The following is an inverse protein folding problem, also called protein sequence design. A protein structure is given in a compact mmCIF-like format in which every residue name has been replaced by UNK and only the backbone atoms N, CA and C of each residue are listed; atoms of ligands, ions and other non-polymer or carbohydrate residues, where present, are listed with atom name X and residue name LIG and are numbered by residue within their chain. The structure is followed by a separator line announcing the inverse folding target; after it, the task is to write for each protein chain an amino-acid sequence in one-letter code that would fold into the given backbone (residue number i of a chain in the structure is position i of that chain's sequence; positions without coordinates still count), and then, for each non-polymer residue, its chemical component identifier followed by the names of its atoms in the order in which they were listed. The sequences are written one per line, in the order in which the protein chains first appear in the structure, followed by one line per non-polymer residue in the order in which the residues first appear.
data_IF_661336553323
#
_entry.id   IF_661336553323
#
_cell.length_a   1.000
_cell.length_b   1.000
_cell.length_c   1.000
_cell.angle_alpha   90.00
_cell.angle_beta   90.00
_cell.angle_gamma   90.00
#
_symmetry.space_group_name_H-M   'P 1'
#
loop_
_entity.id
_entity.type
_entity.pdbx_description
1 polymer ?
#
# COMPACT_ATOMS: atom_id res chain seq x y z
N UNK A 1 -27.65 -54.86 -1.32
CA UNK A 1 -27.06 -54.39 -2.49
C UNK A 1 -26.12 -53.36 -2.36
N UNK A 2 -24.84 -53.44 -2.78
CA UNK A 2 -23.69 -52.65 -2.25
C UNK A 2 -23.57 -51.70 -3.09
N UNK A 3 -23.43 -50.38 -2.70
CA UNK A 3 -22.60 -49.55 -3.84
C UNK A 3 -21.46 -49.78 -4.33
N UNK A 4 -21.09 -49.27 -5.13
CA UNK A 4 -20.09 -49.74 -6.17
C UNK A 4 -18.98 -48.20 -5.83
N UNK A 5 -17.68 -48.84 -5.63
CA UNK A 5 -16.06 -48.12 -5.26
C UNK A 5 -15.84 -47.75 -6.75
N UNK A 6 -15.67 -46.09 -6.19
CA UNK A 6 -14.94 -45.44 -7.72
C UNK A 6 -13.44 -45.45 -7.32
N UNK A 7 -12.91 -46.08 -7.96
CA UNK A 7 -11.27 -45.98 -8.03
C UNK A 7 -10.76 -44.56 -8.24
N UNK A 8 -9.89 -44.11 -7.51
CA UNK A 8 -9.16 -43.01 -8.22
C UNK A 8 -8.03 -43.28 -8.85
N UNK A 9 -7.87 -42.23 -10.12
CA UNK A 9 -6.47 -42.17 -11.09
C UNK A 9 -5.14 -41.99 -10.38
N UNK A 10 -4.14 -42.71 -10.98
CA UNK A 10 -2.79 -42.78 -10.73
C UNK A 10 -2.48 -41.50 -10.49
N UNK A 11 -1.05 -41.26 -10.03
CA UNK A 11 -0.59 -39.78 -10.84
C UNK A 11 0.35 -40.10 -11.76
N UNK A 12 0.37 -39.35 -12.71
CA UNK A 12 1.38 -39.41 -13.79
C UNK A 12 3.31 -39.22 -13.31
N UNK A 13 3.97 -40.26 -14.50
CA UNK A 13 5.57 -40.34 -13.67
C UNK A 13 6.40 -38.79 -14.14
N UNK A 14 7.35 -39.35 -13.17
CA UNK A 14 8.37 -37.90 -13.27
C UNK A 14 8.56 -37.94 -14.85
N UNK A 15 9.40 -36.72 -15.73
CA UNK A 15 9.83 -36.39 -16.62
C UNK A 15 11.13 -36.49 -16.50
N UNK A 16 12.15 -37.15 -17.62
CA UNK A 16 13.73 -37.71 -17.30
C UNK A 16 15.17 -36.52 -17.52
N UNK A 17 15.57 -35.97 -16.63
CA UNK A 17 16.19 -35.06 -16.48
C UNK A 17 17.50 -35.23 -17.52
N UNK A 18 17.68 -34.42 -18.58
CA UNK A 18 18.71 -34.36 -20.06
C UNK A 18 19.95 -33.11 -19.39
N UNK A 19 21.49 -33.75 -19.10
CA UNK A 19 22.62 -32.99 -18.80
C UNK A 19 22.88 -32.27 -20.21
N UNK A 20 23.23 -31.09 -20.50
CA UNK A 20 23.58 -30.62 -21.29
C UNK A 20 25.03 -29.84 -21.20
N UNK A 21 25.93 -29.91 -21.12
CA UNK A 21 27.05 -29.19 -21.13
C UNK A 21 27.75 -29.35 -22.19
N UNK A 22 27.46 -27.66 -23.01
CA UNK A 22 28.81 -27.39 -24.06
C UNK A 22 29.35 -26.26 -24.07
N UNK A 23 30.70 -26.67 -23.78
CA UNK A 23 31.60 -25.32 -23.99
C UNK A 23 31.40 -25.34 -25.51
N UNK A 24 32.55 -23.15 -24.95
CA UNK A 24 32.67 -22.37 -26.64
C UNK A 24 33.80 -21.91 -25.62
N UNK A 25 35.19 -21.91 -26.39
CA UNK A 25 35.86 -21.26 -26.26
C UNK A 25 35.96 -20.08 -26.85
N UNK A 26 37.38 -19.68 -26.43
CA UNK A 26 37.63 -17.95 -26.64
C UNK A 26 38.76 -18.04 -27.76
N UNK A 27 38.16 -16.71 -28.74
CA UNK A 27 39.33 -16.32 -29.85
C UNK A 27 39.26 -14.97 -29.58
N UNK A 28 40.81 -14.46 -30.12
CA UNK A 28 41.38 -13.30 -29.89
C UNK A 28 41.77 -12.36 -31.13
N UNK A 29 41.88 -11.50 -31.35
CA UNK A 29 42.70 -10.77 -32.66
C UNK A 29 42.14 -9.71 -32.86
N UNK A 30 42.16 -8.25 -33.57
CA UNK A 30 43.74 -8.34 -33.06
C UNK A 30 44.01 -7.00 -34.31
N UNK A 31 45.07 -6.01 -33.40
CA UNK A 31 45.67 -4.97 -34.40
C UNK A 31 44.97 -4.00 -35.07
N UNK A 32 44.81 -2.58 -35.41
CA UNK A 32 45.54 -1.61 -36.65
C UNK A 32 45.43 -0.41 -36.55
N UNK A 33 46.66 -0.24 -35.96
CA UNK A 33 47.55 1.18 -35.98
C UNK A 33 47.25 2.24 -36.89
N UNK A 34 46.98 3.48 -37.46
CA UNK A 34 47.92 4.35 -38.01
C UNK A 34 47.66 6.10 -37.87
N UNK A 35 49.10 6.40 -37.53
CA UNK A 35 49.04 8.10 -37.48
C UNK A 35 48.16 9.09 -38.22
N UNK A 36 48.22 10.71 -37.67
CA UNK A 36 48.38 11.40 -38.44
C UNK A 36 47.51 12.94 -38.43
N UNK A 37 48.49 14.14 -37.68
CA UNK A 37 47.73 15.56 -38.31
C UNK A 37 47.10 16.23 -37.55
N UNK A 38 47.84 17.32 -36.83
CA UNK A 38 46.76 18.64 -36.58
C UNK A 38 46.79 19.46 -37.88
N UNK A 39 45.92 20.81 -37.54
CA UNK A 39 46.56 21.71 -38.28
C UNK A 39 46.01 22.66 -36.79
N UNK A 40 46.63 23.66 -36.44
CA UNK A 40 46.61 25.05 -35.51
C UNK A 40 45.73 26.03 -36.80
N UNK A 41 44.52 26.36 -35.56
CA UNK A 41 43.70 27.71 -35.76
C UNK A 41 43.53 28.38 -34.66
N UNK A 42 44.16 29.85 -34.88
CA UNK A 42 44.15 30.55 -33.90
C UNK A 42 42.47 31.21 -33.27
N UNK A 43 42.54 31.79 -32.33
CA UNK A 43 40.93 32.53 -31.60
C UNK A 43 41.08 32.93 -30.33
N UNK A 44 41.84 33.68 -30.32
CA UNK A 44 41.65 34.65 -29.42
C UNK A 44 41.01 35.03 -27.63
N UNK A 45 41.83 35.39 -27.26
CA UNK A 45 41.52 35.50 -25.14
C UNK A 45 40.17 36.26 -25.03
N UNK A 46 39.78 35.93 -24.88
CA UNK A 46 39.08 36.85 -23.52
C UNK A 46 38.78 36.41 -22.05
N UNK A 47 38.93 36.81 -20.90
CA UNK A 47 38.97 36.06 -19.33
C UNK A 47 37.32 35.59 -19.02
N UNK A 48 37.39 34.82 -18.04
CA UNK A 48 36.16 35.08 -16.98
C UNK A 48 36.91 33.61 -15.77
N UNK A 49 36.73 34.08 -14.27
CA UNK A 49 37.95 33.52 -13.67
C UNK A 49 36.89 32.37 -12.86
N UNK A 50 37.78 31.56 -12.86
CA UNK A 50 37.54 30.04 -11.94
C UNK A 50 36.89 30.00 -10.47
N UNK A 51 35.84 29.80 -10.42
CA UNK A 51 34.85 29.66 -9.20
C UNK A 51 34.62 28.49 -8.37
N UNK A 52 35.05 28.13 -7.40
CA UNK A 52 34.67 27.25 -6.48
C UNK A 52 33.85 26.40 -6.78
N UNK A 53 34.13 24.84 -6.72
CA UNK A 53 33.54 24.19 -6.45
C UNK A 53 32.43 24.32 -5.10
N UNK A 54 31.25 24.64 -5.53
CA UNK A 54 30.14 24.44 -4.27
C UNK A 54 29.69 22.82 -4.14
N UNK A 55 29.58 21.89 -3.64
CA UNK A 55 29.13 20.55 -3.39
C UNK A 55 27.95 21.47 -2.72
N UNK A 56 26.78 21.08 -4.06
CA UNK A 56 25.28 20.78 -3.63
C UNK A 56 25.21 20.01 -2.58
N UNK A 57 25.07 20.31 -1.19
CA UNK A 57 24.55 19.82 -0.14
C UNK A 57 23.09 19.36 -0.82
N UNK A 58 22.51 18.12 -0.72
CA UNK A 58 21.05 17.41 -1.21
C UNK A 58 20.53 17.72 0.50
N UNK A 59 20.07 18.89 0.59
CA UNK A 59 19.11 19.38 1.51
C UNK A 59 17.88 18.46 1.53
N UNK A 60 17.71 17.17 2.06
CA UNK A 60 16.70 16.51 2.02
C UNK A 60 15.95 17.06 3.08
N UNK A 61 14.43 17.62 2.58
CA UNK A 61 13.77 17.95 3.50
C UNK A 61 13.09 17.01 4.77
N UNK A 62 13.48 17.64 6.19
CA UNK A 62 13.48 16.65 7.27
C UNK A 62 12.06 16.02 7.24
N UNK A 63 10.68 16.67 6.62
CA UNK A 63 9.54 16.23 6.44
C UNK A 63 9.26 15.33 5.70
N UNK A 64 10.32 15.20 4.18
CA UNK A 64 10.15 14.12 3.21
C UNK A 64 10.36 12.94 3.82
N UNK A 65 11.65 12.67 5.25
CA UNK A 65 12.68 11.33 6.01
C UNK A 65 11.34 11.31 6.58
N UNK A 66 10.50 11.78 7.57
CA UNK A 66 9.27 11.72 8.56
C UNK A 66 8.52 10.74 8.01
N UNK A 67 7.91 11.06 6.37
CA UNK A 67 6.84 10.50 5.54
C UNK A 67 7.36 8.87 5.00
N UNK A 68 8.75 8.82 4.87
CA UNK A 68 9.13 7.49 4.43
C UNK A 68 9.29 7.08 5.68
N UNK A 69 9.26 7.07 6.59
CA UNK A 69 9.64 5.85 8.16
C UNK A 69 8.13 5.53 8.58
N UNK A 70 7.78 4.75 8.18
CA UNK A 70 6.50 3.79 8.64
C UNK A 70 6.74 2.28 9.23
N UNK A 71 8.19 2.51 9.78
CA UNK A 71 8.35 1.02 10.63
C UNK A 71 7.14 0.67 11.39
N UNK A 72 6.64 -0.07 11.16
CA UNK A 72 5.20 -1.19 11.81
C UNK A 72 5.93 -1.70 13.74
N UNK A 73 6.89 -1.25 13.51
CA UNK A 73 7.74 -1.92 15.09
C UNK A 73 8.06 -0.22 16.11
N UNK A 74 7.35 -0.03 16.58
CA UNK A 74 7.47 1.10 18.08
C UNK A 74 8.13 0.55 19.44
N UNK A 75 9.20 0.37 19.74
CA UNK A 75 9.81 0.33 20.99
C UNK A 75 9.76 -1.83 20.97
N UNK A 76 9.38 -1.89 21.50
CA UNK A 76 8.43 -3.68 22.31
C UNK A 76 7.23 -3.89 21.56
N UNK A 77 6.21 -2.79 21.23
CA UNK A 77 5.03 -3.18 20.63
C UNK A 77 4.86 -4.19 19.11
N UNK A 78 4.61 -5.30 19.66
CA UNK A 78 4.05 -5.91 18.04
C UNK A 78 2.75 -5.88 17.35
N UNK A 79 2.21 -5.02 17.41
CA UNK A 79 1.13 -4.75 17.46
C UNK A 79 0.49 -3.33 16.66
N UNK A 80 0.99 -2.89 17.79
CA UNK A 80 0.77 -1.16 17.48
C UNK A 80 2.10 0.01 17.51
N UNK A 81 1.54 0.55 16.66
CA UNK A 81 2.59 1.39 16.21
C UNK A 81 2.14 3.20 16.03
N UNK A 82 2.47 4.22 16.28
CA UNK A 82 2.67 5.63 15.56
C UNK A 82 3.22 5.51 14.37
N UNK A 83 2.40 6.91 13.72
CA UNK A 83 2.99 6.73 12.29
C UNK A 83 2.41 8.47 11.56
N UNK A 84 3.69 9.31 11.52
CA UNK A 84 3.43 10.16 10.78
C UNK A 84 3.18 9.84 9.69
N UNK A 85 1.67 9.97 9.28
CA UNK A 85 0.54 9.39 7.99
C UNK A 85 0.85 10.81 6.98
N UNK A 86 0.80 10.53 5.52
CA UNK A 86 0.51 11.60 4.74
C UNK A 86 -0.89 11.34 4.36
N UNK A 87 -1.22 10.73 4.46
CA UNK A 87 -3.34 10.41 3.98
C UNK A 87 -4.17 11.27 5.45
N UNK A 88 -3.68 10.69 6.21
CA UNK A 88 -3.97 11.15 7.80
C UNK A 88 -3.53 12.60 7.78
N UNK A 89 -2.97 13.15 7.07
CA UNK A 89 -2.31 14.55 7.65
C UNK A 89 -2.20 15.10 9.19
N UNK A 90 -1.44 13.69 9.67
CA UNK A 90 -1.10 13.84 11.06
C UNK A 90 -0.67 12.68 11.69
N UNK A 91 -0.69 12.62 13.28
CA UNK A 91 -0.14 11.19 13.40
C UNK A 91 -1.52 10.23 13.31
N UNK A 92 -1.02 8.81 12.58
CA UNK A 92 -1.79 7.80 12.99
C UNK A 92 -1.52 6.41 13.69
N UNK A 93 -2.21 5.87 14.66
CA UNK A 93 -1.84 4.81 15.11
C UNK A 93 -2.48 3.93 14.35
N UNK A 94 -1.23 2.98 13.65
CA UNK A 94 -1.55 1.62 13.36
C UNK A 94 -1.78 0.51 14.11
N UNK A 95 -3.02 -0.27 13.96
CA UNK A 95 -3.40 -1.61 14.21
C UNK A 95 -3.10 -2.95 13.69
N UNK A 96 -1.73 -3.31 13.52
CA UNK A 96 -1.50 -4.71 12.90
C UNK A 96 -2.17 -5.85 13.21
N UNK A 97 -3.38 -6.33 12.80
CA UNK A 97 -4.01 -7.51 12.74
C UNK A 97 -3.27 -8.86 12.37
N UNK A 98 -2.12 -8.70 11.70
CA UNK A 98 -1.42 -9.56 11.11
C UNK A 98 0.12 -9.65 11.01
N UNK A 99 0.64 -9.15 12.12
CA UNK A 99 1.80 -9.90 12.28
C UNK A 99 2.39 -11.11 11.79
N UNK A 100 1.80 -11.83 11.58
CA UNK A 100 2.17 -13.44 10.68
C UNK A 100 2.19 -13.42 9.34
N UNK A 101 2.23 -11.88 9.24
CA UNK A 101 1.98 -11.71 7.41
C UNK A 101 0.72 -12.26 6.65
N UNK A 102 -0.19 -12.80 7.31
CA UNK A 102 -1.08 -13.59 6.56
C UNK A 102 -1.91 -12.48 5.72
N UNK A 103 -1.81 -12.40 4.29
CA UNK A 103 -2.90 -11.76 3.60
C UNK A 103 -3.41 -12.86 2.15
N UNK A 104 -4.84 -12.77 2.33
CA UNK A 104 -5.15 -13.69 0.98
C UNK A 104 -4.95 -12.88 -0.56
N UNK A 105 -3.74 -11.96 -0.81
CA UNK A 105 -3.93 -11.37 -1.96
C UNK A 105 -1.59 -11.48 -1.70
N UNK A 106 -1.01 -10.93 -2.73
CA UNK A 106 0.28 -10.82 -2.89
C UNK A 106 1.10 -10.50 -4.02
N UNK A 107 0.67 -8.84 -3.55
CA UNK A 107 0.17 -7.66 -4.65
C UNK A 107 1.62 -7.09 -5.07
N UNK A 108 1.92 -7.30 -5.93
CA UNK A 108 3.35 -6.71 -6.47
C UNK A 108 3.79 -5.77 -6.04
N UNK A 109 3.02 -4.53 -5.72
CA UNK A 109 3.13 -3.90 -4.95
C UNK A 109 3.65 -3.32 -3.18
N UNK A 110 3.62 -4.28 -2.65
CA UNK A 110 3.32 -4.69 -1.65
C UNK A 110 5.00 -4.54 -1.25
N UNK A 111 5.09 -4.15 0.10
CA UNK A 111 6.24 -3.58 0.76
C UNK A 111 6.54 -5.57 1.63
N UNK A 112 5.43 -6.26 2.20
CA UNK A 112 6.02 -6.94 3.48
C UNK A 112 6.45 -8.40 2.58
N UNK A 113 7.48 -8.89 2.58
CA UNK A 113 8.30 -9.39 1.70
C UNK A 113 7.85 -11.08 2.95
N UNK A 114 6.88 -12.04 2.01
CA UNK A 114 6.22 -12.90 2.29
C UNK A 114 6.93 -14.20 1.99
N UNK A 115 8.41 -14.25 2.10
CA UNK A 115 9.15 -15.31 2.16
C UNK A 115 9.52 -15.23 2.51
N UNK A 116 9.98 -13.76 4.03
CA UNK A 116 10.50 -13.90 5.17
C UNK A 116 9.59 -14.87 6.17
N UNK A 117 10.60 -15.14 7.36
CA UNK A 117 9.71 -15.85 8.64
C UNK A 117 8.66 -14.46 9.43
N UNK A 118 7.41 -14.69 9.56
CA UNK A 118 6.91 -14.30 10.50
C UNK A 118 7.58 -13.99 11.72
N UNK A 119 7.59 -12.76 12.36
CA UNK A 119 7.91 -12.52 13.81
C UNK A 119 6.83 -13.53 15.19
N UNK A 120 5.90 -13.66 14.46
CA UNK A 120 4.62 -14.16 15.07
C UNK A 120 3.65 -14.93 14.90
N UNK A 121 3.05 -16.01 14.99
CA UNK A 121 2.40 -16.93 14.17
C UNK A 121 0.82 -16.43 14.72
N UNK A 122 0.48 -15.58 16.13
CA UNK A 122 -0.46 -15.40 16.91
C UNK A 122 -1.22 -14.12 17.10
N UNK A 123 -2.16 -13.82 17.17
CA UNK A 123 -2.67 -12.18 17.27
C UNK A 123 -3.12 -12.46 18.60
N UNK A 124 -2.57 -12.33 19.67
CA UNK A 124 -2.20 -12.47 21.18
C UNK A 124 -3.39 -10.71 21.89
N UNK A 125 -4.66 -11.36 21.63
CA UNK A 125 -6.09 -9.82 21.64
C UNK A 125 -5.62 -9.26 22.63
N UNK A 126 -4.88 -10.17 24.16
CA UNK A 126 -4.71 -9.44 25.40
C UNK A 126 -3.80 -8.38 25.25
N UNK A 127 -2.47 -8.88 24.36
CA UNK A 127 -1.65 -8.07 24.26
C UNK A 127 -1.80 -6.87 23.32
N UNK A 128 -2.30 -6.73 22.48
CA UNK A 128 -2.88 -5.95 21.13
C UNK A 128 -4.08 -4.55 22.31
N UNK A 129 -4.70 -5.20 22.61
CA UNK A 129 -5.40 -4.49 23.82
C UNK A 129 -4.79 -3.75 24.59
N UNK A 130 -3.90 -4.26 25.46
CA UNK A 130 -2.67 -3.20 26.42
C UNK A 130 -1.85 -2.77 25.68
N UNK A 131 -1.14 -2.97 24.44
CA UNK A 131 -0.17 -2.08 23.42
C UNK A 131 -1.10 -0.88 23.17
N UNK A 132 -2.27 -1.17 22.57
CA UNK A 132 -3.30 -0.05 22.45
C UNK A 132 -3.82 1.25 23.56
N UNK A 133 -4.26 0.67 23.85
CA UNK A 133 -4.46 1.63 25.39
C UNK A 133 -2.99 2.04 26.09
N UNK A 134 -1.72 1.24 25.90
CA UNK A 134 -0.78 2.43 26.31
C UNK A 134 -0.41 3.40 25.44
N UNK A 135 -0.91 2.75 24.36
CA UNK A 135 -0.27 3.88 22.95
C UNK A 135 -1.65 5.21 23.13
N UNK A 136 -2.66 4.97 23.31
CA UNK A 136 -3.85 6.04 23.30
C UNK A 136 -3.30 6.73 24.91
N UNK A 137 -2.74 6.28 25.69
CA UNK A 137 -2.79 7.12 26.79
C UNK A 137 -1.11 7.80 26.41
N UNK A 138 -0.17 7.61 26.20
CA UNK A 138 0.99 7.94 25.83
C UNK A 138 0.62 9.11 24.73
N UNK A 139 -0.25 8.84 23.41
CA UNK A 139 -0.71 10.23 22.76
C UNK A 139 -1.34 11.01 23.43
N UNK A 140 -2.39 10.96 24.40
CA UNK A 140 -3.75 11.60 24.73
C UNK A 140 -2.65 12.52 25.85
N UNK A 141 -2.04 12.35 26.43
CA UNK A 141 -1.08 12.75 27.07
C UNK A 141 -0.10 13.85 26.75
N UNK A 142 0.38 13.60 25.54
CA UNK A 142 1.16 14.55 24.43
C UNK A 142 2.55 14.07 24.94
N UNK A 143 2.93 12.76 25.07
CA UNK A 143 4.31 12.41 25.34
C UNK A 143 4.76 11.86 24.13
N UNK A 144 4.18 11.12 23.37
CA UNK A 144 4.09 10.82 22.11
C UNK A 144 5.19 12.29 21.17
N UNK A 145 4.72 13.44 21.27
CA UNK A 145 5.14 14.69 20.89
C UNK A 145 6.24 15.41 21.34
N UNK A 146 6.62 14.22 22.60
CA UNK A 146 8.04 15.31 23.24
C UNK A 146 9.06 14.55 23.08
N UNK A 147 8.97 13.65 21.73
CA UNK A 147 10.31 12.11 21.75
C UNK A 147 10.12 12.19 20.38
N UNK A 148 11.40 11.84 19.88
CA UNK A 148 11.72 11.85 18.47
C UNK A 148 11.30 10.01 18.19
N UNK A 149 10.55 10.47 16.80
CA UNK A 149 11.01 11.31 16.01
C UNK A 149 9.90 12.02 15.96
N UNK A 150 8.97 12.21 16.74
CA UNK A 150 7.40 12.51 16.55
C UNK A 150 7.92 14.20 17.14
N UNK A 151 8.67 14.65 17.97
CA UNK A 151 9.36 15.84 18.40
C UNK A 151 9.60 16.86 17.46
N UNK A 152 10.17 15.92 15.97
CA UNK A 152 10.21 16.82 15.00
C UNK A 152 9.47 16.80 13.81
N UNK A 153 8.27 16.31 14.33
CA UNK A 153 7.13 16.92 13.67
C UNK A 153 6.38 18.28 13.38
N UNK A 154 6.50 18.78 12.47
CA UNK A 154 5.83 19.81 12.45
C UNK A 154 4.83 19.81 13.56
N UNK A 155 4.39 21.04 14.58
CA UNK A 155 3.44 21.23 15.36
C UNK A 155 2.27 21.38 14.90
N UNK A 156 2.09 21.72 13.77
CA UNK A 156 0.26 21.53 12.96
C UNK A 156 0.10 20.09 13.19
N UNK A 157 1.04 19.03 12.13
CA UNK A 157 0.66 17.69 12.24
C UNK A 157 0.98 17.00 13.65
N UNK A 158 1.44 17.60 14.52
CA UNK A 158 1.38 17.08 16.10
C UNK A 158 0.08 16.37 16.99
N UNK A 159 -1.02 15.68 16.14
CA UNK A 159 -1.95 15.66 16.49
C UNK A 159 -2.58 14.13 16.18
N UNK A 160 -3.46 13.21 17.15
CA UNK A 160 -3.79 12.08 16.69
C UNK A 160 -4.75 12.64 15.51
N UNK A 161 -4.77 11.56 14.17
CA UNK A 161 -5.84 11.81 13.42
C UNK A 161 -7.15 10.96 12.93
N UNK A 162 -6.14 9.42 13.35
CA UNK A 162 -6.99 8.17 13.28
C UNK A 162 -6.20 7.24 13.76
N UNK A 163 -6.68 6.23 14.13
CA UNK A 163 -6.87 4.64 14.69
C UNK A 163 -6.69 3.84 13.26
N UNK A 164 -5.79 3.41 12.53
CA UNK A 164 -6.35 2.82 11.62
C UNK A 164 -5.79 1.00 11.83
N UNK A 165 -6.68 0.39 11.61
CA UNK A 165 -6.59 -1.14 11.34
C UNK A 165 -6.54 -1.03 9.40
N UNK A 166 -4.56 -1.82 9.84
CA UNK A 166 -3.93 -1.99 8.77
C UNK A 166 -2.78 -2.66 9.46
N UNK A 167 -1.61 -3.28 8.71
CA UNK A 167 -1.08 -4.80 8.93
C UNK A 167 -0.21 -4.80 7.76
N UNK A 168 0.65 -5.79 8.14
CA UNK A 168 1.07 -6.74 7.25
C UNK A 168 0.55 -7.62 6.08
N UNK A 169 -0.45 -7.85 6.74
CA UNK A 169 -1.70 -8.65 5.98
C UNK A 169 -3.29 -7.89 5.69
N UNK A 170 -3.91 -8.85 5.95
CA UNK A 170 -5.60 -8.01 5.78
C UNK A 170 -6.43 -8.37 6.83
N UNK A 171 -6.38 -7.30 7.24
CA UNK A 171 -7.25 -6.95 8.52
C UNK A 171 -8.15 -8.02 8.49
N UNK A 172 -9.36 -7.66 7.44
CA UNK A 172 -10.53 -8.11 7.43
C UNK A 172 -10.49 -9.73 7.50
N UNK A 173 -9.24 -10.61 7.22
CA UNK A 173 -9.34 -11.91 7.27
C UNK A 173 -9.09 -12.63 8.86
N UNK A 174 -8.79 -11.62 9.60
CA UNK A 174 -8.94 -12.06 11.20
C UNK A 174 -10.04 -12.15 11.64
N UNK A 175 -10.22 -13.49 12.02
CA UNK A 175 -11.80 -14.18 12.62
C UNK A 175 -12.55 -13.00 13.16
N UNK A 176 -12.23 -12.60 14.11
CA UNK A 176 -13.00 -11.76 15.39
C UNK A 176 -12.77 -10.22 15.23
N UNK A 177 -12.46 -9.76 14.22
CA UNK A 177 -12.39 -8.55 13.75
C UNK A 177 -13.24 -7.15 14.46
N UNK A 178 -14.45 -7.83 14.56
CA UNK A 178 -15.63 -7.21 15.16
C UNK A 178 -15.43 -7.10 16.42
N UNK A 179 -14.62 -7.71 17.35
CA UNK A 179 -14.67 -7.89 18.65
C UNK A 179 -13.51 -6.81 19.05
N UNK A 180 -12.29 -7.16 18.24
CA UNK A 180 -11.64 -5.85 18.49
C UNK A 180 -11.46 -4.70 18.03
N UNK A 181 -12.35 -4.66 17.11
CA UNK A 181 -12.92 -3.43 16.51
C UNK A 181 -14.06 -2.76 17.29
N UNK A 182 -14.47 -3.36 17.95
CA UNK A 182 -15.67 -2.78 19.50
C UNK A 182 -14.69 -2.76 20.32
N UNK A 183 -13.67 -3.60 20.66
CA UNK A 183 -12.90 -2.81 22.13
C UNK A 183 -11.81 -1.90 21.84
N UNK A 184 -11.36 -1.69 20.53
CA UNK A 184 -10.60 -0.66 20.68
C UNK A 184 -11.52 1.01 20.31
N UNK A 185 -12.81 0.84 19.74
CA UNK A 185 -13.74 1.67 19.85
C UNK A 185 -14.10 1.67 21.44
N UNK A 186 -14.33 1.29 21.74
CA UNK A 186 -14.45 1.35 23.37
C UNK A 186 -13.04 2.27 24.51
N UNK A 187 -12.11 1.28 24.08
CA UNK A 187 -10.95 2.31 24.41
C UNK A 187 -10.75 3.79 24.55
N UNK A 188 -11.13 4.26 22.82
CA UNK A 188 -11.19 5.35 21.82
C UNK A 188 -12.05 6.23 22.53
N UNK A 189 -13.26 5.74 22.96
CA UNK A 189 -13.89 6.79 23.83
C UNK A 189 -13.59 6.87 25.42
N UNK A 190 -13.27 5.90 26.26
CA UNK A 190 -12.21 6.01 27.44
C UNK A 190 -11.64 7.08 27.37
N UNK A 191 -10.46 7.82 26.20
CA UNK A 191 -9.75 8.41 26.42
C UNK A 191 -10.36 9.86 25.74
N UNK A 192 -11.83 10.10 25.61
CA UNK A 192 -12.57 11.16 24.94
C UNK A 192 -12.01 11.53 23.63
N UNK A 193 -11.56 10.37 22.37
CA UNK A 193 -11.07 10.51 21.67
C UNK A 193 -12.20 10.28 20.20
N UNK A 194 -13.13 10.91 20.58
CA UNK A 194 -14.50 11.05 19.45
C UNK A 194 -14.38 11.75 18.34
N UNK A 195 -13.53 12.62 18.07
CA UNK A 195 -12.84 13.29 17.07
C UNK A 195 -12.35 12.76 16.12
N UNK A 196 -11.26 11.49 16.64
CA UNK A 196 -10.40 10.60 16.07
C UNK A 196 -11.04 10.00 15.14
N UNK A 197 -10.39 9.81 14.00
CA UNK A 197 -11.24 8.60 13.15
C UNK A 197 -10.89 7.36 13.42
N UNK A 198 -11.61 6.20 13.40
CA UNK A 198 -11.18 4.54 12.79
C UNK A 198 -11.11 4.46 11.70
N UNK A 199 -9.88 4.02 11.61
CA UNK A 199 -9.80 3.57 9.46
C UNK A 199 -9.46 2.30 9.29
N UNK A 200 -10.47 1.78 8.33
CA UNK A 200 -10.06 0.59 8.09
C UNK A 200 -9.36 0.46 6.85
N UNK A 201 -8.20 0.11 6.60
CA UNK A 201 -7.41 0.10 5.07
C UNK A 201 -7.45 -1.81 4.64
N UNK A 202 -8.06 -1.73 3.79
CA UNK A 202 -8.77 -3.47 3.06
C UNK A 202 -9.13 -3.49 1.40
N UNK A 203 -8.16 -4.87 1.38
CA UNK A 203 -8.45 -5.09 0.06
C UNK A 203 -10.24 -5.66 -0.53
N UNK A 204 -11.02 -5.46 0.38
CA UNK A 204 -12.36 -5.30 0.35
C UNK A 204 -12.86 -6.98 0.42
N UNK A 205 -12.16 -8.12 0.29
CA UNK A 205 -12.49 -9.76 -0.27
C UNK A 205 -13.05 -10.24 0.79
N UNK A 206 -13.46 -9.95 2.20
CA UNK A 206 -14.45 -10.00 2.66
C UNK A 206 -15.17 -9.69 3.98
N UNK A 207 -15.70 -8.52 2.93
CA UNK A 207 -16.75 -7.85 3.42
C UNK A 207 -17.97 -8.21 3.28
N UNK A 208 -18.24 -9.50 2.95
CA UNK A 208 -19.65 -10.34 2.84
C UNK A 208 -19.61 -11.13 3.72
N UNK A 209 -18.71 -11.45 5.19
CA UNK A 209 -18.59 -12.34 6.01
C UNK A 209 -19.63 -11.49 7.03
N UNK A 210 -20.40 -12.09 8.41
CA UNK A 210 -21.00 -11.61 9.17
C UNK A 210 -19.73 -10.57 10.09
N UNK A 211 -18.83 -11.26 10.65
CA UNK A 211 -17.89 -10.82 11.48
C UNK A 211 -17.71 -9.40 10.77
N UNK A 212 -17.00 -9.22 9.81
CA UNK A 212 -16.22 -7.86 8.93
C UNK A 212 -17.63 -7.28 8.90
N UNK A 213 -18.91 -7.36 8.18
CA UNK A 213 -20.09 -7.12 8.13
C UNK A 213 -20.25 -5.52 9.60
N UNK A 214 -20.44 -6.29 10.92
CA UNK A 214 -20.43 -6.41 12.09
C UNK A 214 -19.32 -4.99 12.45
N UNK A 215 -18.09 -5.30 11.97
CA UNK A 215 -17.07 -4.58 12.38
C UNK A 215 -17.04 -2.90 11.49
N UNK A 216 -17.49 -3.32 9.79
CA UNK A 216 -18.38 -1.79 9.31
C UNK A 216 -19.11 -1.13 10.30
N UNK A 217 -20.23 -1.92 10.68
CA UNK A 217 -21.25 -1.23 11.61
C UNK A 217 -20.23 -0.05 12.66
N UNK A 218 -20.16 -0.96 13.80
CA UNK A 218 -19.03 -0.84 14.88
C UNK A 218 -17.81 0.47 14.05
N UNK A 219 -17.40 0.44 13.01
CA UNK A 219 -16.86 2.03 12.79
C UNK A 219 -17.69 3.18 12.14
N UNK A 220 -19.22 3.02 11.50
CA UNK A 220 -19.97 3.97 11.07
C UNK A 220 -20.03 4.56 12.12
N UNK A 221 -20.35 3.94 13.63
CA UNK A 221 -21.02 4.57 14.93
C UNK A 221 -20.05 5.14 15.52
N UNK A 222 -18.87 5.29 15.42
CA UNK A 222 -17.36 5.59 16.02
C UNK A 222 -16.73 6.50 14.81
N UNK A 223 -16.92 7.43 14.45
CA UNK A 223 -16.02 8.06 13.07
C UNK A 223 -15.14 7.76 12.37
N UNK A 224 -15.77 6.34 11.82
CA UNK A 224 -15.01 5.24 10.70
C UNK A 224 -15.33 6.17 9.50
N UNK A 225 -14.06 5.34 9.28
CA UNK A 225 -13.85 5.64 7.37
C UNK A 225 -13.07 4.81 7.24
N UNK A 226 -13.50 3.69 5.75
CA UNK A 226 -13.48 2.47 5.03
C UNK A 226 -11.96 2.98 3.97
N UNK A 227 -11.51 2.51 3.45
CA UNK A 227 -10.31 2.84 2.65
C UNK A 227 -10.25 0.80 2.03
N UNK A 228 -11.64 1.12 0.93
CA UNK A 228 -11.38 -0.01 0.28
C UNK A 228 -10.73 0.03 -1.20
N UNK A 229 -9.62 -0.92 -1.01
CA UNK A 229 -8.52 -1.12 -2.20
C UNK A 229 -9.29 -1.70 -3.34
N UNK A 230 -9.22 -0.89 -4.82
CA UNK A 230 -9.87 -0.78 -6.05
C UNK A 230 -8.46 -0.34 -7.16
N UNK A 231 -7.44 -1.34 -7.22
CA UNK A 231 -6.26 -1.18 -8.16
C UNK A 231 -6.40 -1.35 -9.62
N UNK A 232 -7.33 -2.03 -9.63
CA UNK A 232 -7.74 -2.43 -11.42
C UNK A 232 -8.81 -2.07 -11.70
N UNK A 233 -9.10 -2.37 -12.82
CA UNK A 233 -10.38 -1.91 -13.58
C UNK A 233 -10.63 -3.35 -14.66
N UNK A 234 -9.87 -4.05 -15.05
CA UNK A 234 -9.88 -5.17 -15.71
C UNK A 234 -9.55 -6.20 -14.92
N UNK A 235 -10.29 -7.47 -15.01
CA UNK A 235 -9.92 -8.74 -14.51
C UNK A 235 -8.27 -9.48 -14.32
N UNK A 236 -7.62 -9.58 -15.77
CA UNK A 236 -6.75 -9.19 -16.43
C UNK A 236 -5.26 -8.55 -15.70
N UNK A 237 -5.87 -7.42 -15.50
CA UNK A 237 -4.94 -6.25 -15.14
C UNK A 237 -5.16 -6.81 -13.33
N UNK A 238 -5.92 -7.37 -12.94
CA UNK A 238 -6.50 -7.56 -11.32
C UNK A 238 -5.38 -8.87 -11.10
N UNK A 239 -5.33 -9.47 -11.93
CA UNK A 239 -4.51 -10.87 -11.38
C UNK A 239 -3.24 -10.68 -11.91
N UNK A 240 -2.87 -9.92 -12.68
CA UNK A 240 -1.37 -9.31 -12.87
C UNK A 240 -0.77 -8.64 -11.68
N UNK A 241 -1.64 -7.93 -10.89
CA UNK A 241 -0.85 -6.66 -9.76
C UNK A 241 -1.70 -7.08 -8.47
N UNK A 242 -2.32 -8.68 -8.61
CA UNK A 242 -3.21 -8.55 -6.80
C UNK A 242 -2.60 -9.68 -6.65
N UNK A 243 -2.21 -10.64 -7.58
CA UNK A 243 -1.93 -12.24 -7.38
C UNK A 243 -2.45 -13.29 -6.15
N UNK A 244 -3.97 -12.87 -6.57
CA UNK A 244 -5.25 -13.75 -5.78
C UNK A 244 -5.80 -14.27 -6.23
N UNK A 245 -6.32 -15.75 -5.33
CA UNK A 245 -7.08 -16.68 -5.94
C UNK A 245 -8.78 -15.81 -6.14
N UNK A 246 -9.36 -14.94 -5.25
CA UNK A 246 -10.46 -14.27 -4.87
C UNK A 246 -10.65 -13.89 -6.30
N UNK A 247 -11.88 -13.75 -7.40
CA UNK A 247 -12.06 -13.37 -8.38
C UNK A 247 -12.51 -11.91 -8.30
N UNK A 248 -12.00 -10.95 -9.48
CA UNK A 248 -12.22 -9.88 -9.64
C UNK A 248 -13.92 -9.09 -9.22
N UNK A 249 -14.67 -9.39 -10.00
CA UNK A 249 -16.06 -9.76 -9.50
C UNK A 249 -16.39 -9.76 -7.90
N UNK A 250 -16.21 -10.53 -7.40
CA UNK A 250 -16.11 -10.62 -5.77
C UNK A 250 -15.88 -9.43 -5.14
N UNK A 251 -14.59 -8.69 -5.46
CA UNK A 251 -14.04 -7.83 -4.98
C UNK A 251 -15.43 -5.97 -5.33
N UNK A 252 -15.63 -6.37 -6.77
CA UNK A 252 -16.44 -5.46 -7.01
C UNK A 252 -18.06 -5.23 -6.20
N UNK A 253 -18.52 -6.72 -6.30
CA UNK A 253 -19.74 -6.78 -5.78
C UNK A 253 -19.52 -6.39 -4.18
N UNK A 254 -18.53 -6.84 -3.06
CA UNK A 254 -18.11 -6.44 -1.93
C UNK A 254 -17.98 -4.98 -1.56
N UNK A 255 -17.76 -4.04 -2.63
CA UNK A 255 -17.26 -2.69 -2.74
C UNK A 255 -19.03 -2.17 -3.04
N UNK A 256 -19.67 -2.53 -3.90
CA UNK A 256 -20.44 -1.92 -4.19
C UNK A 256 -21.99 -2.43 -2.81
N UNK A 257 -21.76 -3.56 -2.40
CA UNK A 257 -22.70 -4.00 -1.34
C UNK A 257 -22.60 -2.99 -0.30
N UNK A 258 -21.15 -2.70 0.36
CA UNK A 258 -20.87 -1.76 1.33
C UNK A 258 -21.04 -0.45 1.05
N UNK A 259 -20.56 0.05 -0.23
CA UNK A 259 -21.14 1.78 -0.60
C UNK A 259 -22.24 1.61 -0.41
N UNK A 260 -22.97 0.91 -0.78
CA UNK A 260 -24.83 1.11 -0.57
C UNK A 260 -25.32 1.22 0.70
N UNK A 261 -24.58 1.27 1.57
CA UNK A 261 -25.09 0.96 3.25
C UNK A 261 -24.37 2.08 3.50
N UNK A 262 -22.69 2.85 3.43
CA UNK A 262 -21.99 3.58 4.16
C UNK A 262 -20.92 4.23 2.74
N UNK A 263 -20.66 5.48 3.19
CA UNK A 263 -19.57 6.13 1.73
C UNK A 263 -18.23 5.46 2.05
N UNK A 264 -17.75 5.08 1.12
CA UNK A 264 -16.64 4.04 0.89
C UNK A 264 -15.35 5.39 0.27
N UNK A 265 -14.12 5.28 0.92
CA UNK A 265 -13.06 5.64 -0.25
C UNK A 265 -12.41 4.81 -0.75
N UNK A 266 -12.36 5.38 -2.17
CA UNK A 266 -11.37 4.20 -3.08
C UNK A 266 -10.05 4.26 -2.80
N UNK A 267 -9.10 3.26 -2.66
CA UNK A 267 -7.50 3.49 -2.61
C UNK A 267 -7.05 2.66 -3.25
N UNK A 268 -6.39 3.93 -4.62
CA UNK A 268 -6.11 3.16 -5.50
C UNK A 268 -4.58 3.46 -5.93
N UNK A 269 -3.77 2.50 -6.26
CA UNK A 269 -2.24 2.37 -6.56
C UNK A 269 -2.01 2.09 -7.91
N UNK A 270 -1.51 2.69 -8.62
CA UNK A 270 -1.01 3.08 -9.73
C UNK A 270 0.54 2.74 -10.00
N UNK A 271 1.32 2.23 -10.98
CA UNK A 271 2.43 1.99 -10.67
C UNK A 271 3.30 1.82 -12.20
N UNK A 272 4.02 1.72 -12.27
CA UNK A 272 4.90 0.87 -13.23
C UNK A 272 5.30 -0.76 -13.50
N UNK A 273 4.96 -1.24 -14.37
CA UNK A 273 5.51 -2.83 -14.20
C UNK A 273 6.57 -2.76 -14.81
N UNK A 274 7.36 -3.44 -14.96
CA UNK A 274 8.77 -3.51 -16.00
C UNK A 274 9.01 -1.89 -16.76
N UNK A 275 9.03 -0.96 -15.88
CA UNK A 275 8.98 0.45 -16.51
C UNK A 275 7.82 0.88 -17.59
N UNK A 276 6.36 -0.21 -17.85
CA UNK A 276 5.09 0.83 -18.42
C UNK A 276 4.45 1.24 -17.35
N UNK A 277 3.82 2.37 -17.53
CA UNK A 277 2.52 2.40 -16.71
C UNK A 277 1.73 1.60 -16.92
N UNK A 278 0.29 2.05 -16.47
CA UNK A 278 -0.93 1.22 -16.71
C UNK A 278 -1.41 1.57 -17.59
N UNK A 279 -1.63 0.59 -18.98
CA UNK A 279 -2.59 1.20 -20.20
C UNK A 279 -3.62 1.86 -20.13
N UNK A 280 -3.73 2.88 -21.04
CA UNK A 280 -5.05 4.04 -21.02
C UNK A 280 -6.40 3.23 -20.63
N UNK A 281 -6.35 2.02 -21.19
CA UNK A 281 -8.12 1.42 -21.57
C UNK A 281 -8.44 0.61 -19.51
N UNK A 282 -7.32 0.36 -19.30
CA UNK A 282 -7.14 0.40 -17.88
C UNK A 282 -7.89 1.21 -16.91
N UNK A 283 -7.53 2.34 -16.87
CA UNK A 283 -7.53 3.66 -16.18
C UNK A 283 -9.38 3.82 -16.85
N UNK A 284 -9.42 4.01 -18.14
CA UNK A 284 -10.91 3.62 -18.58
C UNK A 284 -11.46 3.19 -17.39
N UNK A 285 -11.37 1.26 -17.88
CA UNK A 285 -11.88 0.43 -17.05
C UNK A 285 -12.49 0.85 -15.82
N UNK A 286 -11.19 1.23 -15.25
CA UNK A 286 -11.28 1.57 -13.63
C UNK A 286 -12.54 2.98 -13.27
N UNK A 287 -12.67 3.56 -14.59
CA UNK A 287 -13.62 4.97 -14.09
C UNK A 287 -15.00 3.77 -14.21
N UNK A 288 -15.34 3.22 -15.09
CA UNK A 288 -16.49 2.66 -15.68
C UNK A 288 -16.85 2.08 -14.40
N UNK A 289 -16.30 0.91 -13.78
CA UNK A 289 -16.29 0.43 -12.57
C UNK A 289 -17.03 1.15 -11.08
N UNK A 290 -16.06 2.31 -11.21
CA UNK A 290 -16.40 3.43 -10.20
C UNK A 290 -17.96 3.76 -10.51
N UNK A 291 -18.11 4.04 -11.84
CA UNK A 291 -19.50 4.44 -12.47
C UNK A 291 -20.66 3.27 -11.98
N UNK A 292 -20.13 1.95 -12.29
CA UNK A 292 -21.09 0.94 -11.99
C UNK A 292 -21.33 0.72 -10.58
N UNK A 293 -20.65 1.07 -9.63
CA UNK A 293 -20.78 0.89 -8.24
C UNK A 293 -21.60 2.09 -7.81
N UNK A 294 -21.46 3.18 -8.60
CA UNK A 294 -22.48 4.55 -8.29
C UNK A 294 -23.63 4.09 -9.19
N UNK A 295 -24.48 4.23 -10.19
CA UNK A 295 -25.48 3.40 -10.82
C UNK A 295 -25.90 2.35 -10.04
N UNK A 296 -25.62 1.54 -9.30
CA UNK A 296 -26.18 0.60 -8.70
C UNK A 296 -26.20 1.10 -7.11
N UNK A 297 -26.08 2.61 -7.26
CA UNK A 297 -26.62 3.28 -5.54
C UNK A 297 -25.35 3.29 -4.47
N UNK A 298 -24.23 2.86 -4.63
CA UNK A 298 -23.35 3.01 -4.24
C UNK A 298 -22.52 4.54 -3.57
N UNK A 299 -22.11 4.56 -2.39
CA UNK A 299 -21.38 5.94 -2.25
C UNK A 299 -19.57 5.88 -1.71
N UNK A 300 -19.74 6.74 -3.08
CA UNK A 300 -18.06 6.59 -3.11
C UNK A 300 -17.89 8.05 -2.89
N UNK A 301 -17.23 8.47 -1.74
CA UNK A 301 -16.73 10.02 -0.67
C UNK A 301 -15.71 10.63 -1.38
N UNK A 302 -14.53 9.81 -1.83
CA UNK A 302 -13.20 10.09 -1.99
C UNK A 302 -12.87 8.75 -2.86
N UNK A 303 -11.82 9.07 -4.20
CA UNK A 303 -10.60 8.12 -4.89
C UNK A 303 -9.18 9.01 -4.56
N UNK A 304 -8.76 7.99 -3.62
CA UNK A 304 -7.21 8.20 -3.21
C UNK A 304 -6.34 7.61 -4.55
N UNK A 305 -5.60 8.44 -5.33
CA UNK A 305 -5.27 7.89 -6.08
C UNK A 305 -3.45 8.21 -6.33
N UNK A 306 -2.86 6.83 -6.29
CA UNK A 306 -1.24 7.08 -5.51
C UNK A 306 -0.64 6.22 -6.12
N UNK A 307 0.77 6.55 -5.96
CA UNK A 307 1.92 5.27 -6.90
C UNK A 307 2.97 4.84 -5.43
N UNK A 308 3.58 4.01 -5.58
CA UNK A 308 4.73 3.48 -4.79
C UNK A 308 5.31 4.51 -4.05
N UNK A 309 5.36 4.28 -3.25
CA UNK A 309 6.67 5.99 -2.38
C UNK A 309 7.67 5.21 -1.64
N UNK A 310 7.33 3.93 -1.41
CA UNK A 310 8.69 3.08 -0.50
C UNK A 310 8.42 1.66 -1.77
N UNK A 311 9.93 1.14 -1.35
CA UNK A 311 10.35 -0.14 -2.54
C UNK A 311 9.54 -1.15 -2.73
N UNK A 312 8.78 -2.01 -3.21
CA UNK A 312 7.89 -2.99 -3.00
C UNK A 312 9.24 -4.07 -2.85
N UNK A 313 8.54 -5.17 -2.60
CA UNK A 313 9.28 -6.87 -2.80
C UNK A 313 9.82 -6.56 -3.90
N UNK A 314 8.83 -6.55 -4.71
CA UNK A 314 9.23 -6.73 -5.98
C UNK A 314 10.18 -5.61 -6.75
N UNK A 315 11.30 -5.96 -7.44
CA UNK A 315 12.16 -4.99 -8.36
C UNK A 315 11.94 -4.45 -9.56
N UNK A 316 10.62 -5.25 -9.98
CA UNK A 316 10.57 -4.58 -11.29
C UNK A 316 9.26 -3.97 -11.75
N UNK A 317 8.98 -3.39 -10.27
CA UNK A 317 7.56 -2.57 -9.98
C UNK A 317 8.46 -1.03 -9.41
N UNK A 318 7.61 -0.46 -9.93
CA UNK A 318 8.39 1.53 -9.23
C UNK A 318 7.27 2.41 -9.61
N UNK A 319 7.51 3.52 -9.01
CA UNK A 319 6.57 4.23 -9.67
C UNK A 319 6.17 5.63 -10.49
N UNK A 320 4.74 5.62 -10.78
CA UNK A 320 4.14 6.52 -11.88
C UNK A 320 4.86 8.06 -11.30
N UNK A 321 5.20 8.83 -12.11
CA UNK A 321 5.40 10.41 -11.99
C UNK A 321 4.40 10.93 -11.52
N UNK A 322 4.12 12.35 -11.05
CA UNK A 322 3.47 13.32 -10.36
C UNK A 322 2.17 13.42 -11.41
N UNK A 323 3.28 13.73 -12.57
CA UNK A 323 2.36 14.18 -13.86
C UNK A 323 1.16 13.16 -14.20
N UNK A 324 1.76 12.01 -14.30
CA UNK A 324 0.77 10.66 -14.37
C UNK A 324 -0.10 10.61 -13.11
N UNK A 325 0.30 10.18 -11.78
CA UNK A 325 -0.63 10.31 -10.99
C UNK A 325 -1.97 11.47 -11.07
N UNK A 326 -1.41 12.83 -11.52
CA UNK A 326 -2.05 13.73 -11.78
C UNK A 326 -3.47 13.74 -12.55
N UNK A 327 -2.81 13.03 -13.94
CA UNK A 327 -3.73 12.94 -15.25
C UNK A 327 -5.02 11.55 -15.17
N UNK A 328 -4.20 10.69 -13.90
CA UNK A 328 -5.32 8.95 -13.22
C UNK A 328 -6.10 10.31 -12.47
N UNK A 329 -6.05 10.99 -11.73
CA UNK A 329 -7.12 11.67 -10.59
C UNK A 329 -7.74 12.55 -11.82
N UNK A 330 -7.24 13.41 -12.23
CA UNK A 330 -8.16 14.33 -13.41
C UNK A 330 -9.21 13.86 -14.06
N UNK A 331 -8.50 12.61 -14.75
CA UNK A 331 -9.63 11.17 -15.20
C UNK A 331 -10.38 10.91 -14.44
N UNK A 332 -10.55 10.54 -13.84
CA UNK A 332 -11.46 9.75 -12.75
C UNK A 332 -12.25 10.86 -12.53
N UNK A 333 -11.79 12.15 -11.47
CA UNK A 333 -12.77 13.44 -11.28
C UNK A 333 -13.45 13.86 -12.66
N UNK A 334 -13.36 13.53 -13.53
CA UNK A 334 -13.75 13.95 -15.38
C UNK A 334 -15.21 13.03 -15.60
N UNK A 335 -14.90 11.86 -15.13
CA UNK A 335 -15.28 10.80 -15.80
C UNK A 335 -16.29 10.15 -14.88
N UNK A 336 -16.18 10.27 -13.45
CA UNK A 336 -17.08 9.82 -12.47
C UNK A 336 -17.62 11.04 -11.22
N UNK A 337 -17.22 12.13 -11.88
CA UNK A 337 -17.82 12.92 -10.51
C UNK A 337 -17.44 12.89 -9.41
N UNK A 338 -16.20 12.19 -8.69
CA UNK A 338 -15.89 11.38 -7.69
C UNK A 338 -14.62 12.60 -7.59
N UNK A 339 -14.91 13.31 -6.23
CA UNK A 339 -13.76 13.85 -5.78
C UNK A 339 -12.74 12.78 -5.87
N UNK A 340 -11.00 13.41 -6.21
CA UNK A 340 -10.00 12.63 -6.86
C UNK A 340 -8.84 13.35 -5.10
N UNK A 341 -7.92 12.57 -5.04
CA UNK A 341 -6.61 13.47 -4.05
C UNK A 341 -5.27 12.39 -4.54
N UNK A 342 -4.77 13.15 -4.99
CA UNK A 342 -3.00 12.28 -5.33
C UNK A 342 -2.79 12.42 -4.01
N UNK A 343 -1.58 11.03 -4.07
CA UNK A 343 -0.58 11.06 -3.35
C UNK A 343 0.43 10.50 -4.33
N UNK A 344 1.65 10.66 -3.96
CA UNK A 344 2.85 10.90 -4.58
C UNK A 344 4.05 9.89 -3.91
N UNK A 345 4.84 9.51 -4.92
CA UNK A 345 5.94 8.55 -4.99
C UNK A 345 7.26 9.25 -4.24
N UNK A 346 6.91 10.40 -4.25
CA UNK A 346 8.58 11.34 -3.29
C UNK A 346 9.85 11.48 -4.06
#
# INVERSE_FOLDING_TARGET
MGTPNVERPSPPAPLPEGEGRIHGTVTTGGAGAYNGGRPFVVGIFQHYPLSSSSLRSTVTNPQHTLHTDHSRHWRENTFVYPVLSRRSRGVSIGVNLNPDKVCNFDCIYCQVDRRSEAETRFVATEQLLTEIDTMLGYVSSGALFAEEPFSTVPPQLQRLNDIAFSGDGEPTTYRNIDQIVGEVAGLKKRYGLDDVKMVLITNASMFHRPACREALRILDANNGEIWAKLDAGTAEYYQLIERTKIPFQRILDNITEAARERPLVLQSLFMRVNGDPPPPEEIDAYCARINEIQVAGGQIKLAQIYTVARPPAESFVSSLTDAEVDAIAEQVQRETGVPAECFYGG
#
